data_IF_056151510006
#
_entry.id   IF_056151510006
#
_cell.length_a   1.000
_cell.length_b   1.000
_cell.length_c   1.000
_cell.angle_alpha   90.00
_cell.angle_beta   90.00
_cell.angle_gamma   90.00
#
_symmetry.space_group_name_H-M   'P 1'
#
loop_
_entity.id
_entity.type
_entity.pdbx_description
1 polymer ?
#
# COMPACT_ATOMS: atom_id res chain seq x y z
N UNK A 1 -6.71 13.13 -17.91
CA UNK A 1 -6.58 13.26 -16.57
C UNK A 1 -5.47 12.73 -15.70
N UNK A 2 -5.14 13.67 -14.48
CA UNK A 2 -3.44 13.63 -14.14
C UNK A 2 -3.97 13.21 -12.21
N UNK A 3 -3.66 12.31 -11.55
CA UNK A 3 -3.93 11.75 -10.38
C UNK A 3 -2.46 12.05 -9.59
N UNK A 4 -2.13 12.48 -8.63
CA UNK A 4 -1.12 12.47 -7.53
C UNK A 4 -1.57 11.54 -6.41
N UNK A 5 -1.42 10.55 -6.45
CA UNK A 5 -1.48 9.50 -5.11
C UNK A 5 -0.35 9.75 -4.40
N UNK A 6 -0.65 10.11 -3.26
CA UNK A 6 0.27 10.41 -1.62
C UNK A 6 0.15 8.98 -1.04
N UNK A 7 1.23 7.93 -0.97
CA UNK A 7 1.58 6.85 -0.63
C UNK A 7 2.68 6.74 0.67
N UNK A 8 1.88 5.68 1.70
CA UNK A 8 2.97 5.71 2.58
C UNK A 8 3.79 4.36 2.36
N UNK A 9 4.47 3.79 3.14
CA UNK A 9 5.95 3.02 2.74
C UNK A 9 4.68 1.42 3.27
N UNK A 10 4.94 0.83 2.42
CA UNK A 10 4.52 -0.47 2.28
C UNK A 10 2.90 -0.12 1.09
N UNK A 11 2.68 0.88 1.41
CA UNK A 11 1.00 0.82 0.40
C UNK A 11 1.15 0.68 -1.09
N UNK A 12 2.33 0.70 -1.37
CA UNK A 12 2.85 0.30 -2.88
C UNK A 12 2.48 -1.06 -2.97
N UNK A 13 2.87 -1.84 -2.21
CA UNK A 13 2.51 -3.39 -2.24
C UNK A 13 0.43 -4.11 -1.91
N UNK A 14 0.21 -2.97 -1.80
CA UNK A 14 -1.58 -3.41 -1.87
C UNK A 14 -2.10 -2.90 -3.08
N UNK A 15 -3.38 -2.87 -3.45
CA UNK A 15 -3.97 -2.73 -4.04
C UNK A 15 -5.24 -2.05 -4.04
N UNK A 16 -5.53 -0.82 -5.04
CA UNK A 16 -6.66 0.21 -5.62
C UNK A 16 -7.45 -0.19 -5.93
N UNK A 17 -9.06 -0.83 -6.12
CA UNK A 17 -9.24 -1.45 -7.41
C UNK A 17 -9.90 -0.25 -8.17
N UNK A 18 -9.88 0.97 -7.32
CA UNK A 18 -10.22 2.22 -8.15
C UNK A 18 -9.11 2.77 -9.24
N UNK A 19 -7.79 2.54 -8.84
CA UNK A 19 -7.06 2.99 -9.92
C UNK A 19 -6.78 1.62 -11.02
N UNK A 20 -7.59 0.30 -11.01
CA UNK A 20 -7.40 -0.30 -11.86
C UNK A 20 -8.44 0.25 -13.20
N UNK A 21 -9.59 0.59 -12.32
CA UNK A 21 -10.56 0.63 -13.37
C UNK A 21 -10.82 2.31 -14.25
N UNK A 22 -9.49 3.00 -14.00
CA UNK A 22 -9.35 4.08 -14.67
C UNK A 22 -9.33 3.53 -16.69
N UNK A 23 -9.62 4.71 -17.32
CA UNK A 23 -9.49 4.12 -18.93
C UNK A 23 -8.09 4.76 -19.69
N UNK A 24 -7.99 6.43 -19.15
CA UNK A 24 -6.83 6.87 -18.83
C UNK A 24 -6.37 7.63 -18.05
N UNK A 25 -4.86 8.02 -17.90
CA UNK A 25 -4.58 9.28 -16.83
C UNK A 25 -3.23 9.19 -17.11
N UNK A 26 -2.50 9.85 -15.83
CA UNK A 26 -1.01 9.83 -15.54
C UNK A 26 -1.22 9.97 -14.14
N UNK A 27 -0.54 8.86 -13.56
CA UNK A 27 -0.96 8.85 -12.18
C UNK A 27 0.92 8.83 -11.80
N UNK A 28 0.70 9.89 -10.75
CA UNK A 28 2.56 10.23 -10.19
C UNK A 28 2.30 9.82 -8.59
N UNK A 29 2.98 9.00 -7.87
CA UNK A 29 3.26 8.42 -6.49
C UNK A 29 3.97 9.42 -6.07
N UNK A 30 3.54 10.17 -5.12
CA UNK A 30 4.31 10.71 -4.11
C UNK A 30 4.61 10.11 -2.66
N UNK A 31 5.85 9.85 -2.86
CA UNK A 31 6.29 9.34 -1.76
C UNK A 31 7.54 9.81 -0.34
N UNK A 32 7.73 9.22 0.28
CA UNK A 32 8.82 9.85 0.89
C UNK A 32 10.50 9.39 0.78
N UNK A 33 11.00 8.57 0.01
CA UNK A 33 12.37 7.75 -0.17
C UNK A 33 11.57 6.92 -1.19
N UNK A 34 11.98 7.29 -2.45
CA UNK A 34 11.96 6.94 -3.91
C UNK A 34 12.72 5.82 -4.03
N UNK A 35 13.93 5.64 -3.27
CA UNK A 35 15.14 4.79 -3.33
C UNK A 35 14.47 2.82 -3.08
N UNK A 36 13.40 3.02 -2.27
CA UNK A 36 12.64 2.19 -1.64
C UNK A 36 11.88 1.62 -1.88
N UNK A 37 11.51 1.79 -3.50
CA UNK A 37 10.79 0.51 -4.45
C UNK A 37 11.15 -0.04 -5.07
N UNK A 38 11.08 -1.79 -5.39
CA UNK A 38 12.16 -2.03 -5.97
C UNK A 38 11.15 -3.26 -7.37
N UNK A 39 9.87 -2.88 -6.11
CA UNK A 39 9.29 -4.95 -7.33
C UNK A 39 7.63 -3.76 -6.50
N UNK A 40 6.86 -3.67 -7.64
CA UNK A 40 5.54 -2.84 -7.74
C UNK A 40 4.34 -3.66 -8.56
N UNK A 41 3.15 -4.24 -7.80
CA UNK A 41 2.46 -4.49 -8.23
C UNK A 41 1.88 -4.20 -9.81
N UNK A 42 0.88 -4.93 -10.65
CA UNK A 42 0.83 -4.39 -12.13
C UNK A 42 0.36 -3.00 -12.33
N UNK A 43 -0.72 -2.52 -11.15
CA UNK A 43 -1.64 -1.60 -11.05
C UNK A 43 -0.89 -0.39 -10.77
N UNK A 44 0.97 -0.51 -10.40
CA UNK A 44 1.47 0.77 -10.10
C UNK A 44 2.79 0.91 -11.53
N UNK A 45 2.43 -0.07 -12.26
CA UNK A 45 3.83 -0.34 -13.14
C UNK A 45 3.48 1.08 -14.27
N UNK A 46 2.40 1.84 -14.55
CA UNK A 46 2.82 3.14 -15.24
C UNK A 46 3.12 4.67 -14.31
N UNK A 47 3.13 4.20 -13.18
CA UNK A 47 3.30 5.19 -12.12
C UNK A 47 4.67 6.15 -12.32
N UNK A 48 4.47 6.94 -11.99
CA UNK A 48 6.04 7.66 -11.51
C UNK A 48 6.31 8.59 -10.34
N UNK A 49 6.77 7.75 -9.39
CA UNK A 49 7.42 8.06 -8.45
C UNK A 49 7.96 8.88 -7.94
N UNK A 50 7.90 10.19 -7.22
CA UNK A 50 8.66 11.23 -7.09
C UNK A 50 8.49 11.57 -5.18
N UNK A 51 9.54 12.26 -4.37
CA UNK A 51 9.64 12.32 -3.59
C UNK A 51 8.58 13.57 -3.19
N UNK A 52 8.06 13.73 -2.11
CA UNK A 52 6.91 14.75 -1.73
C UNK A 52 8.35 15.96 -1.09
N UNK A 53 9.12 15.69 -1.40
CA UNK A 53 10.32 16.64 -1.29
C UNK A 53 10.99 17.54 -2.35
N UNK A 54 10.42 16.75 -3.42
CA UNK A 54 10.77 17.18 -4.85
C UNK A 54 11.10 18.67 -5.45
N UNK A 55 11.67 19.18 -6.08
CA UNK A 55 12.10 20.03 -6.46
C UNK A 55 10.70 20.59 -7.67
N UNK A 56 10.13 22.02 -7.95
CA UNK A 56 9.02 21.68 -9.01
C UNK A 56 9.88 21.63 -10.32
N UNK A 57 10.94 21.55 -10.51
CA UNK A 57 12.03 20.90 -11.81
C UNK A 57 11.77 19.73 -11.91
N UNK A 58 11.77 19.12 -10.76
CA UNK A 58 11.56 17.52 -10.55
C UNK A 58 10.34 16.98 -11.08
N UNK A 59 9.40 18.17 -10.45
CA UNK A 59 7.74 17.81 -10.47
C UNK A 59 7.72 17.86 -12.04
N UNK A 60 8.31 18.52 -12.42
CA UNK A 60 7.64 19.36 -13.57
C UNK A 60 8.41 18.07 -15.19
N UNK A 61 9.81 17.82 -14.77
CA UNK A 61 10.53 16.78 -15.25
C UNK A 61 9.29 15.56 -15.35
N UNK A 62 8.81 15.15 -14.16
CA UNK A 62 7.96 13.51 -13.90
C UNK A 62 6.91 13.72 -14.67
N UNK A 63 6.10 14.83 -14.98
CA UNK A 63 5.10 15.10 -15.37
C UNK A 63 5.08 15.01 -16.96
N UNK A 64 6.28 15.42 -17.70
CA UNK A 64 6.79 15.36 -18.75
C UNK A 64 7.02 13.85 -19.40
N UNK A 65 7.50 13.66 -18.73
CA UNK A 65 7.93 12.35 -18.79
C UNK A 65 7.00 11.03 -19.10
N UNK A 66 5.76 11.32 -17.81
CA UNK A 66 4.76 11.01 -18.03
C UNK A 66 3.58 11.16 -18.99
N UNK A 67 3.89 12.23 -19.94
CA UNK A 67 2.42 12.80 -20.55
C UNK A 67 3.43 12.56 -22.06
N UNK A 68 4.19 12.29 -22.13
CA UNK A 68 5.24 12.01 -23.03
C UNK A 68 4.88 10.13 -24.14
N UNK A 69 4.92 9.30 -22.33
CA UNK A 69 4.80 8.18 -22.72
C UNK A 69 3.26 7.91 -22.91
N UNK A 70 2.37 8.87 -23.16
CA UNK A 70 1.13 8.28 -23.40
C UNK A 70 0.78 9.09 -24.89
N UNK A 71 1.76 9.19 -25.44
CA UNK A 71 1.74 9.88 -26.46
C UNK A 71 2.11 9.16 -27.39
N UNK A 72 3.05 7.73 -27.12
CA UNK A 72 3.84 6.96 -28.01
C UNK A 72 2.87 5.63 -28.96
N UNK A 73 3.27 5.71 -29.91
CA UNK A 73 2.57 4.75 -30.51
C UNK A 73 2.70 3.56 -30.00
N UNK A 74 1.24 2.67 -29.91
CA UNK A 74 1.64 1.24 -28.69
C UNK A 74 1.30 1.57 -27.62
N UNK A 75 1.24 2.63 -26.90
CA UNK A 75 1.02 3.10 -25.42
C UNK A 75 -0.18 2.45 -25.52
N UNK A 76 -0.57 1.31 -24.63
CA UNK A 76 -2.02 0.42 -24.25
C UNK A 76 -1.81 0.42 -22.44
N UNK A 77 -3.09 0.62 -21.89
CA UNK A 77 -2.91 0.88 -20.63
C UNK A 77 -3.56 -0.87 -20.74
N UNK A 78 -2.50 -1.47 -20.11
CA UNK A 78 -2.25 -3.33 -20.09
C UNK A 78 -2.97 -3.19 -18.25
N UNK A 79 -4.69 -3.35 -18.40
CA UNK A 79 -5.24 -3.95 -17.53
C UNK A 79 -4.85 -5.41 -17.31
N UNK A 80 -3.60 -5.86 -16.07
CA UNK A 80 -2.95 -7.14 -16.01
C UNK A 80 -4.06 -7.72 -14.98
N UNK A 81 -4.15 -8.41 -14.80
CA UNK A 81 -5.75 -9.47 -13.65
C UNK A 81 -4.90 -9.58 -12.82
N UNK A 82 -5.35 -9.15 -11.99
CA UNK A 82 -5.16 -9.12 -10.22
C UNK A 82 -4.78 -10.31 -9.93
N UNK A 83 -4.35 -11.63 -10.68
CA UNK A 83 -4.21 -12.68 -9.93
C UNK A 83 -2.28 -12.91 -10.11
N UNK A 84 -2.15 -11.99 -11.32
CA UNK A 84 -0.68 -12.06 -11.42
C UNK A 84 0.19 -11.08 -10.80
N UNK A 85 -0.88 -9.87 -10.00
CA UNK A 85 -0.27 -9.13 -9.54
C UNK A 85 0.42 -9.06 -7.99
N UNK A 86 1.54 -8.79 -7.50
CA UNK A 86 2.48 -8.93 -6.62
C UNK A 86 1.97 -8.46 -5.44
N UNK A 87 0.91 -8.00 -5.09
CA UNK A 87 0.41 -7.70 -3.82
C UNK A 87 1.00 -8.63 -2.96
N UNK A 88 0.62 -7.93 -1.45
CA UNK A 88 0.88 -9.13 -0.37
C UNK A 88 -0.09 -9.73 0.59
N UNK A 89 -0.51 -10.64 0.43
CA UNK A 89 -2.07 -11.54 0.80
C UNK A 89 -0.71 -11.39 2.20
N UNK A 90 -2.33 -11.44 3.25
CA UNK A 90 -2.00 -11.87 4.97
C UNK A 90 -2.90 -12.72 5.51
N UNK A 91 -2.06 -13.54 6.02
CA UNK A 91 -3.06 -14.57 6.86
C UNK A 91 -4.18 -13.93 7.52
N UNK A 92 -5.37 -15.11 7.96
CA UNK A 92 -6.38 -14.71 8.84
C UNK A 92 -5.98 -14.08 9.87
N UNK A 93 -4.72 -14.68 10.78
CA UNK A 93 -4.19 -13.77 12.16
C UNK A 93 -3.35 -13.31 11.64
N UNK A 94 -2.80 -12.73 11.28
CA UNK A 94 -2.10 -11.47 10.03
C UNK A 94 -3.03 -10.23 10.48
N UNK A 95 -4.46 -10.32 9.49
CA UNK A 95 -5.35 -10.03 9.60
C UNK A 95 -5.89 -9.00 10.86
N UNK A 96 -5.93 -10.33 11.89
CA UNK A 96 -6.77 -10.12 12.95
C UNK A 96 -5.63 -8.93 13.90
N UNK A 97 -4.03 -9.36 13.93
CA UNK A 97 -3.38 -8.76 14.68
C UNK A 97 -3.34 -7.12 14.33
N UNK A 98 -3.44 -7.08 13.01
CA UNK A 98 -3.46 -5.88 12.25
C UNK A 98 -5.18 -4.65 12.71
N UNK A 99 -6.14 -5.28 12.73
CA UNK A 99 -7.27 -4.77 13.00
C UNK A 99 -7.55 -4.28 14.65
N UNK A 100 -6.56 -5.41 14.99
CA UNK A 100 -6.38 -5.05 16.45
C UNK A 100 -5.91 -3.73 17.04
N UNK A 101 -5.16 -3.70 16.44
CA UNK A 101 -3.71 -2.40 16.60
C UNK A 101 -4.56 -1.35 15.72
N UNK A 102 -5.33 -1.16 14.45
CA UNK A 102 -5.88 -0.27 14.16
C UNK A 102 -6.64 -0.01 15.26
N UNK A 103 -7.18 -0.41 15.83
CA UNK A 103 -8.36 -0.58 17.47
C UNK A 103 -7.57 0.43 18.18
N UNK A 104 -6.35 0.40 18.36
CA UNK A 104 -5.39 1.15 19.52
C UNK A 104 -4.93 0.03 20.47
N UNK A 105 -5.21 -0.86 20.54
CA UNK A 105 -4.92 -2.42 21.19
C UNK A 105 -3.13 -2.08 21.59
N UNK A 106 -3.02 -2.20 22.65
CA UNK A 106 -1.56 -2.76 22.74
C UNK A 106 -1.22 -4.21 22.65
N UNK A 107 -0.28 -4.58 22.61
CA UNK A 107 0.26 -6.09 22.55
C UNK A 107 -0.21 -6.66 23.50
N UNK A 108 -0.28 -6.41 24.59
CA UNK A 108 -0.38 -7.59 26.03
C UNK A 108 -2.25 -7.57 25.81
N UNK A 109 -2.76 -6.76 25.21
CA UNK A 109 -4.25 -6.37 24.84
C UNK A 109 -4.83 -7.25 24.04
N UNK A 110 -3.63 -7.20 22.99
CA UNK A 110 -4.16 -8.18 21.43
C UNK A 110 -3.92 -9.97 21.56
N UNK A 111 -2.49 -9.97 22.64
CA UNK A 111 -2.17 -11.68 22.95
C UNK A 111 -3.58 -12.15 23.72
N UNK A 112 -4.07 -11.27 24.85
CA UNK A 112 -4.95 -11.77 26.20
C UNK A 112 -6.50 -11.93 24.58
N UNK A 113 -6.40 -11.00 24.08
CA UNK A 113 -7.77 -11.23 23.13
C UNK A 113 -7.72 -12.21 22.26
N UNK A 114 -6.65 -12.57 21.67
CA UNK A 114 -6.65 -13.72 20.61
C UNK A 114 -6.11 -15.03 21.13
N UNK A 115 -6.14 -15.05 22.71
CA UNK A 115 -5.46 -16.45 23.62
C UNK A 115 -4.29 -16.44 23.20
N UNK A 116 -3.03 -15.92 23.16
CA UNK A 116 -1.75 -15.90 22.78
C UNK A 116 -0.77 -15.35 23.69
N UNK A 117 0.51 -15.33 23.03
CA UNK A 117 1.34 -14.70 23.90
C UNK A 117 1.56 -13.80 23.35
N UNK A 118 2.37 -12.36 24.25
CA UNK A 118 2.76 -11.49 23.63
C UNK A 118 3.82 -11.52 22.63
N UNK A 119 4.79 -12.18 22.89
CA UNK A 119 6.12 -13.22 22.08
C UNK A 119 5.47 -13.72 20.73
N UNK A 120 4.21 -14.34 21.02
CA UNK A 120 3.56 -14.41 19.28
C UNK A 120 3.04 -13.08 18.83
N UNK A 121 2.35 -12.43 19.23
CA UNK A 121 1.93 -10.95 18.35
C UNK A 121 3.20 -10.03 17.86
N UNK A 122 4.30 -9.99 19.18
CA UNK A 122 5.55 -9.23 18.23
C UNK A 122 6.32 -10.10 17.10
N UNK A 123 6.09 -11.35 16.99
CA UNK A 123 6.22 -12.19 16.01
C UNK A 123 5.50 -11.69 14.80
N UNK A 124 4.16 -12.04 14.87
CA UNK A 124 3.27 -11.46 13.81
C UNK A 124 3.17 -9.76 13.44
N UNK A 125 3.97 -9.22 14.34
CA UNK A 125 4.49 -7.81 14.06
C UNK A 125 5.33 -7.80 13.50
N UNK A 126 6.49 -8.12 13.88
CA UNK A 126 7.70 -8.14 12.76
C UNK A 126 7.35 -8.75 11.76
N UNK A 127 7.32 -10.11 11.08
CA UNK A 127 6.66 -10.90 9.89
C UNK A 127 6.07 -9.73 8.79
N UNK A 128 4.69 -8.92 9.61
CA UNK A 128 4.07 -7.72 8.81
C UNK A 128 4.89 -6.41 8.73
N UNK A 129 5.82 -6.37 9.26
CA UNK A 129 7.22 -5.14 8.99
C UNK A 129 7.67 -5.23 7.82
N UNK A 130 8.80 -7.15 7.90
CA UNK A 130 9.05 -7.40 7.16
C UNK A 130 8.30 -8.02 5.59
N UNK A 131 7.20 -8.12 5.81
CA UNK A 131 6.24 -8.14 4.55
C UNK A 131 6.51 -6.96 3.51
N UNK A 132 5.96 -5.69 4.39
CA UNK A 132 6.04 -4.22 3.62
C UNK A 132 6.67 -3.88 3.87
N UNK A 133 7.96 -3.84 3.64
CA UNK A 133 9.24 -3.40 4.00
C UNK A 133 9.58 -2.21 4.97
N UNK A 134 8.66 -2.07 6.22
CA UNK A 134 8.13 -0.87 7.30
C UNK A 134 9.48 -1.40 8.33
N UNK A 135 10.06 -0.17 8.62
CA UNK A 135 11.45 -0.02 9.68
C UNK A 135 11.03 0.61 11.12
N UNK A 136 9.62 0.86 11.28
CA UNK A 136 9.43 1.48 12.23
C UNK A 136 7.70 1.03 12.46
N UNK A 137 7.32 1.48 14.03
CA UNK A 137 6.06 1.38 14.18
C UNK A 137 4.97 1.99 13.88
N UNK A 138 5.72 3.38 13.57
CA UNK A 138 5.27 4.58 13.23
C UNK A 138 4.54 3.97 11.39
N UNK A 139 5.46 3.75 11.06
CA UNK A 139 5.59 3.08 9.19
C UNK A 139 3.82 2.45 9.58
N UNK A 140 4.31 1.12 10.49
CA UNK A 140 3.04 0.17 10.36
C UNK A 140 1.82 0.49 10.54
N UNK A 141 1.90 1.56 11.53
CA UNK A 141 0.25 1.98 12.00
C UNK A 141 -0.03 3.06 10.85
N UNK A 142 0.76 3.46 9.86
CA UNK A 142 0.46 4.06 8.91
C UNK A 142 -0.65 3.51 8.10
N UNK A 143 0.24 2.25 7.39
CA UNK A 143 -0.20 1.45 6.53
C UNK A 143 -1.29 1.12 6.97
N UNK A 144 -1.56 0.40 8.43
CA UNK A 144 -2.77 0.11 8.71
C UNK A 144 -4.30 1.03 8.40
N UNK A 145 -3.65 2.36 8.73
CA UNK A 145 -4.85 3.01 8.57
C UNK A 145 -4.92 3.13 7.04
N UNK A 146 -4.06 3.93 6.08
CA UNK A 146 -4.24 3.58 4.48
C UNK A 146 -5.09 2.53 4.24
N UNK A 147 -4.31 1.24 5.26
CA UNK A 147 -5.31 0.08 4.58
C UNK A 147 -7.00 0.21 4.90
N UNK A 148 -7.07 0.58 5.97
CA UNK A 148 -8.83 0.74 6.03
C UNK A 148 -9.51 1.91 4.90
N UNK A 149 -8.77 2.80 5.12
CA UNK A 149 -9.33 3.97 4.83
C UNK A 149 -9.86 3.42 3.16
N UNK A 150 -8.55 3.62 2.46
CA UNK A 150 -8.74 3.19 1.32
C UNK A 150 -9.48 1.70 0.85
N UNK A 151 -9.92 0.98 1.60
CA UNK A 151 -10.25 -0.57 1.56
C UNK A 151 -9.77 -1.02 0.80
N UNK A 152 -8.07 -0.88 0.74
CA UNK A 152 -7.04 -1.57 -0.24
C UNK A 152 -7.28 -3.34 0.05
N UNK A 153 -7.20 -3.68 -1.61
CA UNK A 153 -7.01 -4.99 -1.73
C UNK A 153 -5.60 -6.14 -1.61
N UNK A 154 -5.57 -6.98 -1.51
CA UNK A 154 -6.74 -8.12 -1.31
C UNK A 154 -7.33 -8.02 0.20
N UNK A 155 -6.21 -7.63 0.93
CA UNK A 155 -6.87 -7.93 2.45
C UNK A 155 -7.49 -6.28 3.13
N UNK A 156 -9.45 -6.43 2.88
CA UNK A 156 -9.69 -5.84 3.16
C UNK A 156 -9.88 -5.72 4.89
N UNK A 157 -9.24 -4.83 4.91
CA UNK A 157 -9.05 -4.63 6.46
C UNK A 157 -10.37 -4.29 7.02
N UNK A 158 -11.11 -3.34 6.19
CA UNK A 158 -12.51 -3.08 7.18
C UNK A 158 -13.17 -3.84 6.92
N UNK A 159 -13.53 -4.96 6.54
CA UNK A 159 -14.64 -6.19 6.21
C UNK A 159 -14.29 -6.96 7.62
N UNK A 160 -13.32 -6.97 8.55
CA UNK A 160 -12.78 -7.28 9.75
C UNK A 160 -13.55 -6.26 10.60
N UNK A 161 -13.60 -4.98 10.68
CA UNK A 161 -13.90 -4.22 11.70
C UNK A 161 -15.39 -4.39 11.91
N UNK A 162 -15.90 -4.66 10.97
CA UNK A 162 -17.85 -4.77 11.36
C UNK A 162 -17.97 -6.33 11.78
N UNK A 163 -17.04 -7.48 12.10
CA UNK A 163 -17.47 -8.53 12.29
C UNK A 163 -16.92 -8.50 13.79
N UNK A 164 -17.42 -8.38 14.96
CA UNK A 164 -17.54 -8.25 16.50
C UNK A 164 -16.91 -9.52 16.58
N UNK A 165 -15.56 -10.09 16.37
CA UNK A 165 -14.56 -10.73 17.23
C UNK A 165 -14.49 -10.81 18.63
#
# INVERSE_FOLDING_TARGET
DIIFLSLCQGETLTCYPELQARKKGIVIGLVDDEQRFSAFPSCFQDMIFISRRASLDRIGEALFIAWYRTQLPGYRWKNKSCYECQHKILSPQQIRVMVNFYRGLSVGQIANKLNTSDKTIFTHKYLLMQKFDLRSDFELMALIHRMVEKNACPNRLRDYLTNSF
#
